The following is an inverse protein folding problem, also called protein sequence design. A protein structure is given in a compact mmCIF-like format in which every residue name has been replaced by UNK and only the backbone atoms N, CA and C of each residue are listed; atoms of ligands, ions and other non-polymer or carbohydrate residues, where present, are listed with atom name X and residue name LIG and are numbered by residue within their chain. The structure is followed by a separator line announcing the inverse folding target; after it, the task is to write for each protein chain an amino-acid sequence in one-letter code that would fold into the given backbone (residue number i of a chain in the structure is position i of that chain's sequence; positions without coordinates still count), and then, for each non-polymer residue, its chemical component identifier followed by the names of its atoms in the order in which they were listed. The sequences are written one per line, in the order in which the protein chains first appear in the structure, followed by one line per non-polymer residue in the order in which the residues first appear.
data_IF_010912007808
#
_entry.id   IF_010912007808
#
_cell.length_a   1.000
_cell.length_b   1.000
_cell.length_c   1.000
_cell.angle_alpha   90.00
_cell.angle_beta   90.00
_cell.angle_gamma   90.00
#
_symmetry.space_group_name_H-M   'P 1'
#
loop_
_entity.id
_entity.type
_entity.pdbx_description
1 polymer ?
#
# COMPACT_ATOMS: atom_id res chain seq x y z
N UNK A 1 10.25 -6.26 11.15
CA UNK A 1 9.29 -6.61 10.69
C UNK A 1 7.85 -6.86 11.88
N UNK A 2 8.82 -7.86 12.75
CA UNK A 2 8.12 -9.03 13.72
C UNK A 2 7.55 -7.71 14.81
N UNK A 3 8.02 -7.01 15.19
CA UNK A 3 7.63 -6.23 16.35
C UNK A 3 6.54 -5.23 16.18
N UNK A 4 6.25 -4.83 14.60
CA UNK A 4 4.52 -4.20 14.32
C UNK A 4 3.57 -4.56 13.75
N UNK A 5 2.35 -4.19 14.46
CA UNK A 5 0.72 -4.65 13.96
C UNK A 5 1.17 -4.77 12.50
N UNK A 6 1.67 -3.54 11.65
CA UNK A 6 1.63 -4.00 10.03
C UNK A 6 2.96 -3.62 9.07
N UNK A 7 3.31 -4.83 9.47
CA UNK A 7 4.24 -5.22 8.57
C UNK A 7 4.56 -4.89 7.06
N UNK A 8 4.96 -4.03 6.37
CA UNK A 8 4.96 -4.25 4.63
C UNK A 8 6.06 -3.83 3.81
N UNK A 9 5.78 -4.50 2.64
CA UNK A 9 7.06 -4.53 1.96
C UNK A 9 7.16 -4.13 0.38
N UNK A 10 7.82 -3.69 -0.48
CA UNK A 10 7.99 -3.26 -1.95
C UNK A 10 7.71 -4.60 -2.51
N UNK A 11 7.69 -4.74 -3.97
CA UNK A 11 7.80 -5.66 -4.79
C UNK A 11 9.09 -6.15 -4.93
N UNK A 12 9.76 -5.41 -5.10
CA UNK A 12 11.40 -5.74 -5.06
C UNK A 12 11.99 -6.05 -3.42
N UNK A 13 11.49 -5.91 -2.69
CA UNK A 13 12.10 -6.50 -1.03
C UNK A 13 12.83 -7.93 -1.21
N UNK A 14 13.65 -8.08 -0.88
CA UNK A 14 15.08 -8.70 -0.48
C UNK A 14 13.56 -10.41 -0.05
N UNK A 15 13.71 -11.30 -0.65
CA UNK A 15 12.92 -12.42 -0.48
C UNK A 15 12.90 -12.67 1.13
N UNK A 16 14.01 -12.98 1.61
CA UNK A 16 13.60 -12.92 3.50
C UNK A 16 13.04 -11.95 4.26
N UNK A 17 13.17 -10.83 3.73
CA UNK A 17 12.26 -9.83 4.02
C UNK A 17 10.94 -9.81 3.73
N UNK A 18 10.50 -9.66 2.73
CA UNK A 18 9.05 -10.26 1.94
C UNK A 18 8.08 -11.01 2.79
N UNK A 19 8.92 -12.20 3.07
CA UNK A 19 8.46 -13.26 3.50
C UNK A 19 7.58 -12.89 5.21
N UNK A 20 7.98 -12.19 5.77
CA UNK A 20 7.79 -11.24 7.21
C UNK A 20 6.99 -10.16 6.97
N UNK A 21 6.63 -9.81 5.94
CA UNK A 21 5.75 -8.70 5.56
C UNK A 21 4.08 -9.10 5.60
N UNK A 22 3.14 -8.75 6.11
CA UNK A 22 2.06 -8.88 6.29
C UNK A 22 1.36 -8.73 5.24
N UNK A 23 1.94 -7.58 3.89
CA UNK A 23 1.34 -7.09 3.12
C UNK A 23 2.58 -6.90 2.11
N UNK A 24 2.42 -6.84 0.57
CA UNK A 24 3.31 -6.43 -0.12
C UNK A 24 2.91 -5.81 -1.22
N UNK A 25 3.75 -4.47 -1.36
CA UNK A 25 2.76 -4.23 -2.69
C UNK A 25 3.22 -4.44 -4.20
N UNK A 26 2.48 -4.22 -4.80
CA UNK A 26 2.65 -4.86 -6.53
C UNK A 26 3.78 -3.42 -7.34
N UNK A 27 4.37 -2.61 -6.48
CA UNK A 27 4.96 -1.56 -7.13
C UNK A 27 6.20 -1.38 -6.23
N UNK A 28 7.71 -1.52 -7.03
CA UNK A 28 8.96 -1.66 -6.55
C UNK A 28 9.12 -0.09 -5.89
N UNK A 29 9.97 -0.15 -4.70
CA UNK A 29 10.80 0.77 -4.05
C UNK A 29 10.98 1.96 -5.36
N UNK A 30 10.99 3.63 -4.24
CA UNK A 30 11.03 4.52 -5.11
C UNK A 30 10.05 4.57 -7.03
N UNK A 31 8.77 3.66 -6.86
CA UNK A 31 7.83 3.88 -7.76
C UNK A 31 6.23 3.47 -7.06
N UNK A 32 6.20 4.51 -6.65
CA UNK A 32 5.04 4.77 -5.62
C UNK A 32 4.96 3.46 -4.51
N UNK A 33 5.29 2.56 -4.43
CA UNK A 33 5.41 1.55 -3.22
C UNK A 33 4.77 2.26 -1.86
N UNK A 34 5.14 3.06 -1.38
CA UNK A 34 4.68 3.96 -0.01
C UNK A 34 3.65 4.70 -0.44
N UNK A 35 3.31 5.07 -1.11
CA UNK A 35 1.92 5.68 -1.88
C UNK A 35 0.83 4.65 -2.34
N UNK A 36 1.20 3.40 -2.35
CA UNK A 36 -0.16 2.37 -2.76
C UNK A 36 -0.29 1.84 -1.16
N UNK A 37 0.25 1.89 -0.41
CA UNK A 37 0.46 1.49 0.84
C UNK A 37 0.05 2.21 2.14
N UNK A 38 -0.02 3.74 1.83
CA UNK A 38 -0.73 4.92 1.98
C UNK A 38 -2.19 4.75 1.63
N UNK A 39 -2.61 4.46 0.30
CA UNK A 39 -3.63 4.22 -0.32
C UNK A 39 -4.59 3.18 0.09
N UNK A 40 -3.97 1.82 0.84
CA UNK A 40 -4.57 1.17 1.24
C UNK A 40 -5.18 1.50 2.90
N UNK A 41 -4.40 2.42 3.18
CA UNK A 41 -4.56 2.19 4.78
C UNK A 41 -6.10 3.73 4.52
N UNK A 42 -5.60 4.24 3.91
CA UNK A 42 -7.15 5.39 3.69
C UNK A 42 -8.08 4.57 3.39
N UNK A 43 -7.96 3.74 2.34
CA UNK A 43 -9.48 3.04 1.89
C UNK A 43 -9.64 2.11 2.72
N UNK A 44 -8.78 0.90 3.84
CA UNK A 44 -9.02 0.48 5.17
C UNK A 44 -9.83 0.99 6.02
N UNK A 45 -9.40 2.52 6.44
CA UNK A 45 -10.19 3.43 7.76
C UNK A 45 -11.45 3.95 6.77
N UNK A 46 -11.43 3.85 5.44
CA UNK A 46 -12.80 4.91 4.93
C UNK A 46 -12.45 5.98 4.60
N UNK A 47 -11.78 6.66 4.51
CA UNK A 47 -10.80 8.23 4.83
C UNK A 47 -11.17 8.61 3.24
N UNK A 48 -11.05 8.13 2.60
CA UNK A 48 -11.07 8.38 1.28
C UNK A 48 -12.61 8.70 0.75
N UNK A 49 -13.38 7.66 1.21
CA UNK A 49 -15.10 8.11 0.79
C UNK A 49 -15.36 9.30 1.49
N UNK A 50 -14.33 9.95 3.18
CA UNK A 50 -14.72 11.55 3.23
C UNK A 50 -14.30 12.11 2.70
N UNK A 51 -13.20 12.71 1.65
CA UNK A 51 -13.13 13.28 0.95
C UNK A 51 -13.04 13.26 -0.09
N UNK A 52 -14.54 13.61 -0.84
CA UNK A 52 -15.05 13.49 -2.20
C UNK A 52 -14.49 13.66 -3.31
N UNK A 53 -13.19 15.12 -3.71
CA UNK A 53 -12.16 15.08 -4.51
C UNK A 53 -11.28 14.28 -4.68
N UNK A 54 -10.90 12.88 -3.84
CA UNK A 54 -9.80 12.13 -4.04
C UNK A 54 -10.28 11.07 -4.69
N UNK A 55 -11.55 10.43 -4.15
CA UNK A 55 -12.53 9.30 -4.98
C UNK A 55 -12.42 9.30 -6.46
N UNK A 56 -12.27 10.15 -7.31
CA UNK A 56 -12.53 9.91 -8.10
C UNK A 56 -10.62 9.39 -9.08
N UNK A 57 -9.93 9.73 -8.64
CA UNK A 57 -8.44 9.44 -8.80
C UNK A 57 -8.33 8.09 -8.81
N UNK A 58 -9.35 7.26 -7.84
CA UNK A 58 -8.88 5.40 -7.78
C UNK A 58 -9.55 4.52 -7.93
N UNK A 59 -10.61 5.38 -9.43
CA UNK A 59 -11.17 4.34 -10.42
C UNK A 59 -10.47 4.20 -11.93
N UNK A 60 -9.30 4.77 -12.20
CA UNK A 60 -8.74 4.76 -13.26
C UNK A 60 -7.51 3.92 -13.43
N UNK A 61 -7.18 3.46 -12.56
CA UNK A 61 -5.92 2.72 -12.47
C UNK A 61 -6.36 0.76 -12.33
N UNK A 62 -7.36 0.82 -12.45
CA UNK A 62 -7.55 -1.03 -12.35
C UNK A 62 -7.37 -1.37 -13.99
N UNK A 63 -7.09 -1.00 -14.79
CA UNK A 63 -6.86 -1.41 -16.19
C UNK A 63 -5.57 -2.14 -16.67
#
# INVERSE_FOLDING_TARGET
MREVGLACAPADAHPWTGAHAHWRSARRGGRGAARDLCDLILIAQNLIARNPSVTDDLRGDRA
#
